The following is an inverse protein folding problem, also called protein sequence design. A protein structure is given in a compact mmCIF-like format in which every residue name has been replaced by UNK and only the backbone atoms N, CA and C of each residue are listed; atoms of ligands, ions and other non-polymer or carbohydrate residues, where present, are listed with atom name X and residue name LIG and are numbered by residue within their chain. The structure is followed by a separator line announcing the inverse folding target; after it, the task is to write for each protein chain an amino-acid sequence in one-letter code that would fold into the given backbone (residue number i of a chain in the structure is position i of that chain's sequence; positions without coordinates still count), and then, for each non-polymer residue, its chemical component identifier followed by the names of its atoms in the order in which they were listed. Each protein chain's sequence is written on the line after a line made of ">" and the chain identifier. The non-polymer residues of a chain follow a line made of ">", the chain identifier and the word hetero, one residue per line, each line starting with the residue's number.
data_IF_359211564099
#
_entry.id   IF_359211564099
#
_cell.length_a   1.000
_cell.length_b   1.000
_cell.length_c   1.000
_cell.angle_alpha   90.00
_cell.angle_beta   90.00
_cell.angle_gamma   90.00
#
_symmetry.space_group_name_H-M   'P 1'
#
loop_
_entity.id
_entity.type
_entity.pdbx_description
1 polymer ?
#
# COMPACT_ATOMS: atom_id res chain seq x y z
N UNK A 1 0.77 1.11 16.30
CA UNK A 1 0.52 0.01 17.07
C UNK A 1 1.63 -1.41 17.27
N UNK A 2 1.19 -1.64 18.45
CA UNK A 2 2.17 -2.98 19.03
C UNK A 2 1.52 -4.43 18.65
N UNK A 3 2.59 -4.55 17.79
CA UNK A 3 2.84 -5.97 16.89
C UNK A 3 2.99 -7.25 18.05
N UNK A 4 1.85 -7.65 18.15
CA UNK A 4 1.69 -8.98 18.66
C UNK A 4 2.86 -9.91 18.27
N UNK A 5 3.63 -10.48 18.62
CA UNK A 5 4.86 -11.32 18.36
C UNK A 5 4.32 -12.64 18.10
N UNK A 6 3.47 -13.13 19.04
CA UNK A 6 2.88 -14.80 18.59
C UNK A 6 2.60 -14.71 17.62
N UNK A 7 1.01 -14.15 17.60
CA UNK A 7 0.49 -13.70 16.21
C UNK A 7 1.02 -13.67 14.82
N UNK A 8 2.24 -12.44 14.75
CA UNK A 8 2.94 -12.19 13.76
C UNK A 8 3.80 -13.37 13.22
N UNK A 9 4.05 -14.40 13.53
CA UNK A 9 4.78 -15.44 13.79
C UNK A 9 4.12 -16.75 13.69
N UNK A 10 2.93 -17.19 13.65
CA UNK A 10 2.01 -17.60 13.38
C UNK A 10 1.76 -17.38 11.47
N UNK A 11 1.17 -15.60 11.39
CA UNK A 11 0.82 -15.48 10.15
C UNK A 11 2.11 -15.62 9.07
N UNK A 12 3.35 -16.16 9.23
CA UNK A 12 4.17 -15.75 8.64
C UNK A 12 4.72 -17.55 8.85
N UNK A 13 4.28 -18.56 9.39
CA UNK A 13 4.67 -19.85 9.25
C UNK A 13 5.76 -20.27 10.67
N UNK A 14 6.22 -19.47 11.19
CA UNK A 14 6.64 -19.50 12.44
C UNK A 14 7.93 -19.66 12.82
N UNK A 15 8.42 -19.42 13.98
CA UNK A 15 10.18 -18.91 14.21
C UNK A 15 11.62 -19.00 13.43
N UNK A 16 10.93 -20.78 13.00
CA UNK A 16 11.96 -21.07 11.70
C UNK A 16 11.67 -20.37 10.22
N UNK A 17 10.76 -20.07 10.20
CA UNK A 17 10.41 -19.33 8.49
C UNK A 17 11.44 -17.77 9.05
N UNK A 18 10.72 -16.93 10.07
CA UNK A 18 11.21 -15.96 10.34
C UNK A 18 12.80 -15.92 10.13
N UNK A 19 13.45 -16.78 10.82
CA UNK A 19 14.93 -17.03 10.86
C UNK A 19 15.65 -17.37 9.04
N UNK A 20 15.04 -17.98 8.40
CA UNK A 20 15.57 -17.92 7.00
C UNK A 20 15.62 -16.79 6.87
N UNK A 21 14.60 -15.72 6.54
CA UNK A 21 13.95 -14.91 6.52
C UNK A 21 14.86 -13.67 5.94
N UNK A 22 15.24 -13.03 4.81
CA UNK A 22 16.01 -12.04 4.71
C UNK A 22 16.01 -10.44 5.56
N UNK A 23 16.62 -9.78 5.96
CA UNK A 23 15.72 -8.20 6.79
C UNK A 23 14.82 -8.02 5.72
N UNK A 24 15.11 -7.55 4.07
CA UNK A 24 13.75 -7.08 3.42
C UNK A 24 12.45 -7.90 3.98
N UNK A 25 12.28 -9.55 3.87
CA UNK A 25 12.14 -10.28 4.36
C UNK A 25 10.49 -10.39 4.90
N UNK A 26 11.47 -10.00 6.73
CA UNK A 26 10.95 -9.87 7.71
C UNK A 26 10.46 -8.84 7.56
N UNK A 27 10.90 -7.84 6.81
CA UNK A 27 9.97 -6.40 6.82
C UNK A 27 8.70 -6.13 6.23
N UNK A 28 8.45 -6.61 4.92
CA UNK A 28 7.26 -6.44 3.99
C UNK A 28 6.35 -7.50 5.22
N UNK A 29 6.61 -8.35 5.44
CA UNK A 29 5.80 -9.16 6.44
C UNK A 29 5.37 -8.87 7.77
N UNK A 30 5.87 -7.88 8.51
CA UNK A 30 5.48 -7.20 8.99
C UNK A 30 4.60 -6.20 9.11
N UNK A 31 4.82 -5.13 8.14
CA UNK A 31 4.08 -4.34 7.77
C UNK A 31 2.94 -4.73 7.31
N UNK A 32 2.86 -5.89 6.24
CA UNK A 32 1.53 -6.47 6.08
C UNK A 32 0.89 -7.17 7.01
N UNK A 33 1.52 -7.35 8.10
CA UNK A 33 0.77 -7.92 9.10
C UNK A 33 0.01 -6.79 9.95
N UNK A 34 1.11 -5.50 10.11
CA UNK A 34 0.08 -4.27 10.75
C UNK A 34 -0.67 -4.21 10.20
N UNK A 35 -0.41 -3.52 9.14
CA UNK A 35 -1.65 -3.40 7.97
C UNK A 35 -3.12 -4.08 7.98
N UNK A 36 -2.86 -5.28 8.54
CA UNK A 36 -3.81 -6.63 8.42
C UNK A 36 -4.32 -6.92 9.82
N UNK A 37 -3.93 -6.58 10.83
CA UNK A 37 -4.19 -6.49 12.11
C UNK A 37 -4.79 -4.95 12.46
N UNK A 38 -4.63 -3.71 11.95
CA UNK A 38 -4.98 -2.52 11.89
C UNK A 38 -6.41 -2.18 11.08
N UNK A 39 -6.70 -2.99 10.10
CA UNK A 39 -8.02 -3.43 9.32
C UNK A 39 -9.25 -4.14 10.02
N UNK A 40 -8.23 -5.50 10.34
CA UNK A 40 -9.59 -6.24 11.74
C UNK A 40 -10.10 -5.71 12.75
N UNK A 41 -8.75 -4.86 13.59
CA UNK A 41 -9.22 -4.08 14.67
C UNK A 41 -10.40 -2.95 14.28
N UNK A 42 -10.53 -2.18 13.11
CA UNK A 42 -11.43 -1.24 13.04
C UNK A 42 -13.29 -2.17 12.53
N UNK A 43 -12.70 -3.63 12.30
CA UNK A 43 -14.14 -3.87 12.08
C UNK A 43 -14.55 -4.40 13.33
N UNK A 44 -13.63 -5.24 13.96
CA UNK A 44 -14.31 -5.78 15.70
C UNK A 44 -14.99 -4.41 15.76
N UNK A 45 -14.22 -3.06 15.99
CA UNK A 45 -14.54 -2.12 16.70
C UNK A 45 -15.91 -1.20 16.33
N UNK A 46 -15.72 -1.00 15.01
CA UNK A 46 -17.00 0.07 14.18
C UNK A 46 -17.61 -0.99 13.15
N UNK A 47 -17.93 -2.08 12.97
CA UNK A 47 -18.18 -2.58 11.93
C UNK A 47 -17.85 -2.77 10.44
N UNK A 48 -18.76 -3.52 9.25
CA UNK A 48 -18.64 -3.15 7.87
C UNK A 48 -19.96 -1.83 7.81
N UNK A 49 -19.68 -0.91 8.21
CA UNK A 49 -20.85 0.07 8.57
C UNK A 49 -21.30 1.45 7.65
N UNK A 50 -19.92 1.46 6.60
CA UNK A 50 -20.30 2.99 5.34
C UNK A 50 -20.49 2.69 3.97
N UNK A 51 -21.14 3.15 2.94
CA UNK A 51 -21.18 2.89 2.03
C UNK A 51 -20.05 2.95 0.85
N UNK A 52 -18.81 3.51 1.56
CA UNK A 52 -17.23 3.71 1.11
C UNK A 52 -16.39 2.68 1.66
N UNK A 53 -17.34 2.07 2.91
CA UNK A 53 -16.28 1.13 3.66
C UNK A 53 -15.55 0.04 2.44
N UNK A 54 -14.94 -0.45 2.17
CA UNK A 54 -14.17 -1.54 1.68
C UNK A 54 -14.48 -2.50 1.73
N UNK A 55 -15.00 -3.45 0.57
CA UNK A 55 -15.75 -4.59 0.49
C UNK A 55 -14.18 -5.55 -0.14
N UNK A 56 -14.26 -6.32 1.67
CA UNK A 56 -12.71 -7.09 1.74
C UNK A 56 -13.06 -8.60 1.15
N UNK A 57 -12.15 -9.06 0.38
CA UNK A 57 -12.14 -10.44 -0.08
C UNK A 57 -12.65 -11.44 1.41
N UNK A 58 -12.81 -12.25 1.04
CA UNK A 58 -13.01 -13.52 1.66
C UNK A 58 -12.14 -13.87 2.52
N UNK A 59 -10.95 -14.07 1.84
CA UNK A 59 -9.25 -13.86 2.84
C UNK A 59 -9.00 -13.35 3.96
N UNK A 60 -9.89 -12.00 3.88
CA UNK A 60 -9.84 -10.88 5.12
C UNK A 60 -10.61 -11.69 6.69
N UNK A 61 -11.86 -12.53 7.02
CA UNK A 61 -12.60 -12.82 7.83
C UNK A 61 -11.85 -13.84 8.04
N UNK A 62 -11.83 -13.58 9.57
CA UNK A 62 -11.14 -14.91 10.32
C UNK A 62 -11.90 -15.99 9.94
N UNK A 63 -11.60 -17.24 9.86
CA UNK A 63 -11.60 -18.33 9.67
C UNK A 63 -12.16 -18.91 7.65
N UNK A 64 -11.80 -17.86 7.18
CA UNK A 64 -11.38 -18.54 5.65
C UNK A 64 -10.70 -19.16 5.47
N UNK A 65 -11.02 -20.40 5.61
CA UNK A 65 -9.81 -21.60 5.29
C UNK A 65 -9.32 -21.36 3.97
N UNK A 66 -8.33 -20.70 3.47
CA UNK A 66 -7.77 -20.99 2.23
C UNK A 66 -7.54 -22.33 1.72
N UNK A 67 -7.78 -22.49 0.55
CA UNK A 67 -7.32 -23.59 0.24
C UNK A 67 -5.99 -24.07 0.32
N UNK A 68 -5.39 -24.55 1.18
CA UNK A 68 -3.77 -24.74 0.80
C UNK A 68 -3.38 -25.18 -0.72
N UNK A 69 -3.10 -24.33 -1.34
CA UNK A 69 -2.31 -23.96 -2.51
C UNK A 69 -1.56 -25.54 -2.50
N UNK A 70 -1.68 -26.77 -3.43
CA UNK A 70 -0.54 -27.47 -3.53
C UNK A 70 0.48 -27.69 -4.26
N UNK A 71 1.13 -26.24 -4.61
CA UNK A 71 2.62 -25.64 -4.83
C UNK A 71 3.24 -25.22 -3.88
N UNK A 72 2.67 -24.96 -3.06
CA UNK A 72 3.38 -24.18 -1.35
C UNK A 72 2.75 -22.26 -1.93
N UNK A 73 3.37 -22.02 -1.12
CA UNK A 73 2.93 -20.31 -0.71
C UNK A 73 3.17 -19.57 -1.82
N UNK A 74 2.28 -18.47 -2.27
CA UNK A 74 3.19 -17.77 -3.08
C UNK A 74 3.97 -16.67 -2.91
N UNK A 75 4.91 -16.55 -4.23
CA UNK A 75 5.89 -15.52 -4.23
C UNK A 75 6.19 -14.47 -3.24
N UNK A 76 6.57 -14.08 -2.52
CA UNK A 76 6.41 -12.94 -1.48
C UNK A 76 5.98 -11.78 -2.34
N UNK A 77 6.14 -11.42 -3.66
CA UNK A 77 6.20 -10.23 -4.16
C UNK A 77 4.55 -10.09 -5.05
N UNK A 78 3.89 -11.74 -4.65
CA UNK A 78 2.73 -11.86 -4.90
C UNK A 78 2.31 -10.23 -4.65
N UNK A 79 0.87 -9.81 -5.56
CA UNK A 79 0.11 -8.91 -5.20
C UNK A 79 -0.99 -9.21 -4.71
N UNK A 80 -1.75 -9.04 -3.07
CA UNK A 80 -3.03 -9.49 -2.68
C UNK A 80 -4.20 -9.36 -3.60
N UNK A 81 -3.95 -9.44 -4.89
CA UNK A 81 -5.34 -9.90 -5.54
C UNK A 81 -4.94 -11.35 -6.29
N UNK A 82 -3.92 -11.84 -6.34
CA UNK A 82 -3.38 -12.94 -7.00
C UNK A 82 -3.47 -14.24 -6.00
N UNK A 83 -3.74 -13.95 -4.36
CA UNK A 83 -4.21 -15.25 -3.36
C UNK A 83 -5.01 -16.10 -4.05
N UNK A 84 -4.84 -17.41 -3.95
CA UNK A 84 -5.49 -18.24 -4.29
C UNK A 84 -6.67 -18.79 -3.69
N UNK A 85 -8.36 -19.05 -4.03
CA UNK A 85 -9.09 -19.49 -3.36
C UNK A 85 -10.20 -19.00 -3.45
N UNK A 86 -10.52 -18.11 -3.65
CA UNK A 86 -11.46 -17.09 -3.50
C UNK A 86 -11.75 -16.13 -4.69
N UNK A 87 -13.72 -15.87 -4.63
CA UNK A 87 -14.48 -14.81 -5.48
C UNK A 87 -14.08 -13.70 -5.68
N UNK A 88 -13.53 -12.68 -6.46
CA UNK A 88 -13.44 -11.49 -6.19
C UNK A 88 -14.91 -10.55 -6.47
N UNK A 89 -15.49 -9.97 -5.54
CA UNK A 89 -16.82 -9.02 -5.96
C UNK A 89 -16.20 -8.38 -7.23
N UNK A 90 -17.65 -8.54 -8.07
CA UNK A 90 -17.90 -7.95 -9.41
C UNK A 90 -17.51 -6.65 -9.43
N UNK A 91 -16.94 -5.83 -9.90
CA UNK A 91 -16.31 -4.33 -10.56
C UNK A 91 -17.24 -4.05 -11.25
N UNK A 92 -17.61 -2.63 -11.04
CA UNK A 92 -18.65 -1.43 -12.03
C UNK A 92 -18.01 -1.23 -13.79
N UNK A 93 -18.83 -1.34 -14.44
CA UNK A 93 -18.50 -1.54 -15.46
C UNK A 93 -17.45 -0.56 -16.18
N UNK A 94 -17.01 0.68 -15.31
CA UNK A 94 -16.34 1.91 -15.50
C UNK A 94 -16.17 2.06 -14.61
N UNK A 95 -14.59 1.37 -13.81
CA UNK A 95 -14.33 1.52 -12.38
C UNK A 95 -13.29 2.39 -12.47
N UNK A 96 -14.04 3.57 -11.01
CA UNK A 96 -13.30 4.76 -10.84
C UNK A 96 -12.58 4.54 -9.67
N UNK A 97 -11.31 5.14 -9.56
CA UNK A 97 -10.37 4.88 -8.01
C UNK A 97 -11.15 4.52 -7.02
N UNK A 98 -12.41 5.52 -6.80
CA UNK A 98 -12.93 5.17 -5.36
C UNK A 98 -13.51 3.90 -5.83
N UNK A 99 -14.11 3.15 -6.88
CA UNK A 99 -13.79 1.77 -6.74
C UNK A 99 -12.76 1.14 -6.32
N UNK A 100 -12.12 0.80 -6.63
CA UNK A 100 -10.44 0.20 -6.44
C UNK A 100 -10.38 0.08 -5.03
N UNK A 101 -10.63 1.63 -4.22
CA UNK A 101 -10.61 1.49 -2.71
C UNK A 101 -11.80 0.53 -1.94
N UNK A 102 -12.86 0.32 -2.62
CA UNK A 102 -13.62 -0.45 -2.41
C UNK A 102 -13.48 -1.92 -2.64
N UNK A 103 -13.50 -2.56 -3.92
CA UNK A 103 -13.27 -3.51 -4.57
C UNK A 103 -12.03 -4.27 -4.18
N UNK A 104 -10.96 -3.30 -4.74
CA UNK A 104 -9.59 -4.37 -4.85
C UNK A 104 -8.17 -3.85 -3.69
N UNK A 105 -8.02 -2.78 -3.07
CA UNK A 105 -7.25 -2.31 -2.33
C UNK A 105 -7.06 -2.98 -0.87
N UNK A 106 -8.30 -3.11 -0.67
CA UNK A 106 -8.20 -4.00 0.78
C UNK A 106 -6.96 -4.94 1.08
N UNK A 107 -6.00 -4.44 2.26
CA UNK A 107 -6.34 -3.62 3.32
C UNK A 107 -5.75 -1.91 2.71
N UNK A 108 -6.49 -1.18 3.25
CA UNK A 108 -6.78 0.31 2.44
C UNK A 108 -6.63 1.39 3.99
N UNK A 109 -6.64 0.82 5.27
CA UNK A 109 -6.67 1.68 5.47
C UNK A 109 -5.15 2.62 6.14
N UNK A 110 -3.97 1.91 5.83
CA UNK A 110 -2.90 2.67 6.16
C UNK A 110 -2.75 3.50 5.03
N UNK A 111 -2.81 3.78 3.53
CA UNK A 111 -2.67 4.63 3.34
C UNK A 111 -3.91 5.97 3.64
N UNK A 112 -5.17 6.06 4.00
CA UNK A 112 -6.23 6.68 4.25
C UNK A 112 -5.76 7.05 5.76
N UNK A 113 -5.34 7.16 6.14
CA UNK A 113 -4.40 7.29 7.75
C UNK A 113 -3.76 8.26 7.04
N UNK A 114 -2.52 7.65 6.49
CA UNK A 114 -1.45 8.58 5.57
C UNK A 114 -1.81 9.68 5.15
N UNK A 115 -2.65 9.85 4.70
CA UNK A 115 -3.82 10.59 3.55
C UNK A 115 -4.25 11.79 4.48
N UNK A 116 -5.00 11.08 5.96
CA UNK A 116 -5.57 11.97 6.70
C UNK A 116 -4.81 12.77 7.29
N UNK A 117 -3.58 12.33 7.99
CA UNK A 117 -2.32 13.00 9.00
C UNK A 117 -2.05 14.34 7.29
N UNK A 118 -2.02 13.92 6.73
CA UNK A 118 -1.19 15.00 5.33
C UNK A 118 -2.22 16.00 5.06
N UNK A 119 -3.65 15.51 5.00
CA UNK A 119 -4.34 16.83 5.17
C UNK A 119 -4.44 17.51 6.13
N UNK A 120 -4.35 17.21 7.92
CA UNK A 120 -4.64 17.73 8.83
C UNK A 120 -3.32 18.90 8.64
N UNK A 121 -2.59 18.47 8.62
CA UNK A 121 -1.07 19.41 8.44
C UNK A 121 -1.21 19.78 7.59
N UNK A 122 -2.12 19.90 6.60
CA UNK A 122 -2.10 21.18 5.68
C UNK A 122 -1.26 21.10 4.36
N UNK A 123 -0.89 20.07 4.32
CA UNK A 123 -0.09 19.64 2.76
C UNK A 123 -0.64 19.89 1.57
N UNK A 124 0.04 20.33 0.58
CA UNK A 124 -0.65 20.60 -0.85
C UNK A 124 -1.15 19.22 -1.09
N UNK A 125 -2.56 19.36 -1.94
CA UNK A 125 -3.55 18.05 -2.22
C UNK A 125 -2.72 17.17 -2.99
N UNK A 126 -1.93 17.60 -3.90
CA UNK A 126 -0.77 16.39 -4.50
C UNK A 126 -0.04 16.15 -3.88
N UNK A 127 0.39 15.87 -2.37
CA UNK A 127 0.71 15.33 -1.38
C UNK A 127 0.05 14.50 -0.84
N UNK A 128 -1.50 15.25 -0.24
CA UNK A 128 -2.52 14.42 0.09
C UNK A 128 -2.97 13.06 -0.85
N UNK A 129 -2.71 13.35 -2.21
CA UNK A 129 -2.78 12.46 -3.17
C UNK A 129 -2.33 11.10 -3.11
N UNK A 130 -1.00 11.58 -3.13
CA UNK A 130 0.53 10.47 -3.26
C UNK A 130 0.66 9.62 -2.20
N UNK A 131 0.33 10.00 -0.68
CA UNK A 131 -0.09 9.85 0.60
C UNK A 131 -1.27 8.59 0.28
N UNK A 132 -2.36 9.09 -0.20
CA UNK A 132 -3.36 7.83 -0.54
C UNK A 132 -3.22 6.83 -1.80
N UNK A 133 -2.48 7.15 -2.50
CA UNK A 133 -1.90 5.80 -3.29
C UNK A 133 -0.35 5.28 -2.98
N UNK A 134 0.25 5.18 -2.02
CA UNK A 134 1.53 5.10 -2.09
C UNK A 134 1.41 3.51 -2.35
N UNK A 135 1.01 2.88 -1.36
CA UNK A 135 0.75 1.53 -1.04
C UNK A 135 0.13 1.00 -1.75
N UNK A 136 -0.96 1.42 -2.52
CA UNK A 136 -2.06 0.52 -2.77
C UNK A 136 -1.58 -0.39 -4.43
N UNK A 137 -0.71 0.00 -4.60
CA UNK A 137 -0.15 -0.80 -5.85
C UNK A 137 0.19 -2.10 -5.60
N UNK A 138 0.59 -2.71 -3.92
CA UNK A 138 0.95 -4.20 -3.41
C UNK A 138 -1.02 -4.96 -3.45
N UNK A 139 -1.82 -4.21 -4.09
CA UNK A 139 -3.06 -5.07 -4.05
C UNK A 139 -2.20 -5.84 -5.84
N UNK A 140 -1.82 -5.37 -6.82
CA UNK A 140 -0.63 -5.62 -7.90
C UNK A 140 0.26 -6.70 -7.78
N UNK A 141 1.15 -6.22 -7.10
CA UNK A 141 2.87 -6.35 -6.49
C UNK A 141 3.18 -5.77 -5.47
N UNK A 142 3.89 -6.63 -4.61
CA UNK A 142 4.20 -5.86 -3.48
C UNK A 142 6.11 -5.64 -3.56
N UNK A 143 7.00 -6.53 -4.35
CA UNK A 143 7.98 -6.00 -4.24
C UNK A 143 8.57 -5.26 -5.45
N UNK A 144 9.09 -3.77 -4.83
CA UNK A 144 8.60 -2.97 -6.10
C UNK A 144 8.12 -2.46 -6.05
N UNK A 145 6.70 -2.12 -4.98
CA UNK A 145 5.84 -1.43 -4.86
C UNK A 145 5.80 -0.14 -5.38
N UNK A 146 6.53 0.82 -5.16
CA UNK A 146 6.83 1.71 -4.94
C UNK A 146 6.80 2.28 -6.69
N UNK A 147 7.73 1.49 -7.49
CA UNK A 147 7.97 1.45 -8.75
C UNK A 147 6.65 1.42 -9.41
N UNK A 148 6.09 0.22 -9.09
CA UNK A 148 4.97 -0.22 -9.98
C UNK A 148 4.06 0.66 -9.50
N UNK A 149 3.26 1.43 -8.68
CA UNK A 149 2.96 2.57 -8.04
C UNK A 149 3.12 3.52 -8.67
N UNK A 150 4.23 4.03 -8.96
CA UNK A 150 4.35 5.06 -9.65
C UNK A 150 3.72 4.71 -11.03
N UNK A 151 4.43 3.65 -11.84
CA UNK A 151 4.00 3.44 -13.45
C UNK A 151 2.95 3.23 -13.11
N UNK A 152 1.68 2.76 -11.79
CA UNK A 152 0.25 2.38 -11.77
C UNK A 152 -0.06 3.91 -12.48
N UNK A 153 -0.28 5.00 -11.66
CA UNK A 153 -0.28 5.89 -11.54
C UNK A 153 0.09 7.36 -12.61
N UNK A 154 0.85 7.23 -13.15
CA UNK A 154 1.46 8.28 -14.29
C UNK A 154 0.82 8.77 -14.98
N UNK A 155 -0.03 8.02 -15.52
CA UNK A 155 -1.12 8.25 -16.75
C UNK A 155 -2.12 9.76 -16.01
N UNK A 156 -2.67 9.67 -14.78
CA UNK A 156 -3.71 9.78 -14.94
C UNK A 156 -3.28 10.60 -13.61
N UNK A 157 -2.29 11.07 -12.53
CA UNK A 157 -1.68 12.32 -12.00
C UNK A 157 -0.67 13.33 -12.34
N UNK A 158 -0.44 14.59 -11.32
CA UNK A 158 0.37 15.28 -11.81
C UNK A 158 1.90 14.22 -11.74
N UNK A 159 2.80 14.65 -12.27
CA UNK A 159 4.26 13.79 -12.34
C UNK A 159 4.62 13.84 -10.39
N UNK A 160 4.81 14.70 -10.26
CA UNK A 160 5.29 14.78 -8.56
C UNK A 160 4.45 13.75 -7.95
N UNK A 161 2.91 13.99 -7.91
CA UNK A 161 2.50 12.62 -7.23
C UNK A 161 2.96 11.46 -7.59
N UNK A 162 3.08 10.82 -8.83
CA UNK A 162 3.49 9.90 -9.33
C UNK A 162 5.02 9.75 -8.63
N UNK A 163 6.16 10.38 -8.87
CA UNK A 163 7.34 10.53 -8.22
C UNK A 163 7.11 10.71 -6.38
N UNK A 164 6.09 11.13 -5.57
CA UNK A 164 6.47 11.18 -4.56
C UNK A 164 6.04 9.40 -4.07
N UNK A 165 5.08 8.77 -5.19
CA UNK A 165 4.89 7.30 -4.98
C UNK A 165 6.07 6.40 -5.76
N UNK A 166 6.87 6.58 -6.33
CA UNK A 166 7.81 6.25 -6.61
C UNK A 166 8.83 6.10 -5.54
N UNK A 167 9.56 7.09 -5.26
CA UNK A 167 10.54 7.74 -4.56
C UNK A 167 10.03 7.41 -2.89
N UNK A 168 9.32 7.76 -2.21
CA UNK A 168 8.74 7.04 -1.07
C UNK A 168 9.89 5.98 -0.58
N UNK A 169 9.65 4.73 -1.25
CA UNK A 169 9.80 3.44 -1.63
C UNK A 169 11.49 3.02 -0.89
N UNK A 170 12.51 3.54 -1.67
CA UNK A 170 13.75 3.98 -1.85
C UNK A 170 14.01 5.01 -0.24
N UNK A 171 13.15 6.32 -0.14
CA UNK A 171 13.30 7.23 0.68
C UNK A 171 13.21 6.75 2.59
N UNK A 172 12.28 5.88 2.41
CA UNK A 172 12.00 5.56 3.20
C UNK A 172 13.11 4.70 4.44
N UNK A 173 13.98 4.34 3.88
CA UNK A 173 15.31 3.40 4.11
C UNK A 173 16.01 4.66 4.86
N UNK A 174 16.39 5.70 4.86
CA UNK A 174 17.19 6.29 4.63
C UNK A 174 16.77 7.94 6.42
N UNK A 175 17.29 8.13 6.80
CA UNK A 175 17.02 9.16 7.75
C UNK A 175 17.40 10.51 7.68
N UNK A 176 16.49 11.85 7.50
CA UNK A 176 17.11 13.09 7.18
C UNK A 176 16.46 14.05 8.28
N UNK A 177 17.42 14.13 9.61
CA UNK A 177 17.23 14.89 10.57
C UNK A 177 17.08 16.45 10.51
N UNK A 178 17.53 16.55 9.09
CA UNK A 178 17.25 17.85 8.62
C UNK A 178 15.48 18.47 8.28
N UNK A 179 14.77 17.68 8.10
CA UNK A 179 13.55 17.86 7.71
C UNK A 179 12.68 16.95 8.99
N UNK A 180 13.73 16.38 10.42
CA UNK A 180 12.83 15.52 11.26
C UNK A 180 12.05 14.15 10.98
N UNK A 181 12.62 13.44 9.22
CA UNK A 181 12.52 12.11 9.43
C UNK A 181 14.09 11.29 10.35
N UNK A 182 13.68 10.49 11.10
CA UNK A 182 14.27 9.40 11.46
C UNK A 182 14.10 8.35 11.15
N UNK A 183 14.93 7.52 11.38
CA UNK A 183 14.34 5.82 10.62
C UNK A 183 13.61 5.16 11.88
N UNK A 184 12.53 4.82 11.33
CA UNK A 184 11.40 4.86 12.23
C UNK A 184 11.85 3.56 13.26
N UNK A 185 11.07 3.21 14.86
CA UNK A 185 11.80 2.86 15.52
C UNK A 185 10.92 1.17 15.02
N UNK A 186 10.00 1.09 14.38
CA UNK A 186 8.94 0.15 14.37
C UNK A 186 9.90 -0.80 12.92
N UNK A 187 10.76 -0.12 11.70
CA UNK A 187 11.58 -0.22 10.92
C UNK A 187 12.57 -1.31 11.31
N UNK A 188 13.25 -0.62 12.37
CA UNK A 188 14.19 -1.24 12.95
C UNK A 188 14.04 -3.09 13.56
N UNK A 189 12.16 -2.99 14.00
CA UNK A 189 11.51 -4.08 14.78
C UNK A 189 11.09 -4.70 13.19
N UNK A 190 10.94 -4.35 12.32
CA UNK A 190 10.37 -4.65 11.19
C UNK A 190 11.17 -5.48 10.32
N UNK A 191 12.41 -4.59 9.84
CA UNK A 191 13.99 -5.03 8.89
C UNK A 191 14.86 -5.79 9.63
N UNK A 192 15.03 -5.66 11.11
CA UNK A 192 16.18 -5.68 12.00
C UNK A 192 17.12 -4.12 12.12
N UNK A 193 17.68 -4.09 12.86
CA UNK A 193 18.43 -3.59 13.19
C UNK A 193 20.52 -3.13 12.09
N UNK A 194 20.15 -4.38 12.27
CA UNK A 194 21.24 -4.85 10.99
C UNK A 194 21.17 -4.62 9.28
N UNK A 195 20.19 -4.51 8.79
CA UNK A 195 18.74 -4.45 7.75
C UNK A 195 19.82 -3.19 7.15
N UNK A 196 20.19 -3.67 5.25
CA UNK A 196 21.35 -2.88 4.79
C UNK A 196 20.43 -2.87 3.48
N UNK A 197 19.72 -1.97 2.65
CA UNK A 197 19.11 -1.83 1.61
C UNK A 197 19.90 -2.40 0.44
N UNK A 198 19.20 -2.49 -0.44
CA UNK A 198 19.79 -2.86 -2.00
C UNK A 198 20.55 -2.05 -2.96
N UNK A 199 21.63 -2.51 -3.31
CA UNK A 199 22.16 -1.41 -3.60
C UNK A 199 21.54 -0.30 -5.16
N UNK A 200 20.62 -0.99 -5.69
CA UNK A 200 19.88 0.00 -6.52
C UNK A 200 19.21 1.17 -5.81
N UNK A 201 18.41 0.55 -4.29
CA UNK A 201 17.56 1.55 -2.91
C UNK A 201 18.57 2.76 -2.93
N UNK A 202 19.72 1.93 -2.50
CA UNK A 202 21.05 3.30 -2.32
C UNK A 202 21.18 4.28 -3.04
N UNK A 203 21.38 4.01 -4.75
CA UNK A 203 21.20 4.66 -5.78
C UNK A 203 20.31 5.71 -5.94
N UNK A 204 19.03 4.91 -5.63
CA UNK A 204 18.07 5.50 -6.10
C UNK A 204 17.73 6.32 -5.06
N UNK A 205 18.43 6.40 -3.25
CA UNK A 205 17.95 7.41 -2.67
C UNK A 205 19.21 8.16 -2.61
N UNK A 206 20.32 8.43 -3.29
CA UNK A 206 21.28 9.58 -3.68
C UNK A 206 20.49 10.03 -4.62
N UNK A 207 19.93 9.54 -5.65
CA UNK A 207 19.68 10.24 -6.98
C UNK A 207 17.85 10.89 -6.13
N UNK A 208 17.02 10.41 -5.60
CA UNK A 208 16.11 11.71 -5.06
C UNK A 208 16.28 12.61 -4.37
N UNK A 209 17.41 12.26 -3.32
CA UNK A 209 18.29 13.15 -2.61
C UNK A 209 18.48 14.72 -2.93
N UNK A 210 19.10 14.60 -4.02
CA UNK A 210 19.81 15.90 -5.00
C UNK A 210 18.36 16.20 -6.09
N UNK A 211 17.27 15.59 -5.64
CA UNK A 211 16.59 16.15 -7.24
C UNK A 211 15.32 17.27 -6.44
N UNK A 212 14.92 18.02 -7.26
CA UNK A 212 14.23 19.21 -7.01
C UNK A 212 13.25 18.68 -6.57
N UNK A 213 12.43 17.82 -6.82
CA UNK A 213 11.25 16.92 -6.06
C UNK A 213 11.56 15.92 -5.03
N UNK A 214 12.61 16.13 -4.13
CA UNK A 214 13.51 15.14 -2.85
C UNK A 214 11.71 15.25 -2.01
N UNK A 215 11.23 16.76 -1.64
CA UNK A 215 10.52 16.82 -0.62
C UNK A 215 8.68 16.38 -0.85
N UNK A 216 8.74 16.17 -2.45
CA UNK A 216 7.27 15.74 -2.76
C UNK A 216 7.31 13.92 -2.34
N UNK A 217 8.36 13.08 -2.07
CA UNK A 217 7.97 12.28 -2.32
C UNK A 217 8.56 11.77 -0.80
N UNK A 218 9.58 12.62 0.30
CA UNK A 218 9.96 12.79 1.24
C UNK A 218 8.89 12.76 2.11
N UNK A 219 7.88 13.66 1.76
CA UNK A 219 6.73 14.49 2.54
C UNK A 219 6.18 12.89 2.77
N UNK A 220 5.70 12.07 2.02
CA UNK A 220 5.00 10.49 1.78
C UNK A 220 5.71 9.86 2.87
N UNK A 221 7.11 9.60 3.41
CA UNK A 221 7.25 9.22 3.85
C UNK A 221 7.64 9.39 5.09
N UNK A 222 7.22 10.60 5.72
CA UNK A 222 6.73 11.58 6.77
C UNK A 222 5.54 11.09 7.39
N UNK A 223 4.66 10.70 6.74
CA UNK A 223 2.99 10.65 6.58
C UNK A 223 2.62 9.15 6.28
N UNK A 224 3.40 8.29 6.21
CA UNK A 224 3.28 6.73 6.01
C UNK A 224 3.72 6.08 7.28
N UNK A 225 4.69 6.83 7.97
CA UNK A 225 4.38 6.71 9.57
C UNK A 225 3.20 6.52 10.36
N UNK A 226 2.46 7.70 10.00
CA UNK A 226 1.47 7.79 10.74
C UNK A 226 0.37 7.17 10.33
N UNK A 227 0.50 5.68 9.22
CA UNK A 227 -0.57 4.86 8.97
C UNK A 227 -1.06 3.82 9.86
N UNK A 228 0.11 4.00 11.00
CA UNK A 228 -0.39 2.93 11.87
C UNK A 228 -1.18 3.18 13.05
N UNK A 229 -1.30 4.17 13.66
CA UNK A 229 -2.07 5.22 14.34
C UNK A 229 -3.04 4.64 14.23
N UNK A 230 -3.61 3.34 15.02
CA UNK A 230 -4.90 3.54 15.15
C UNK A 230 -6.14 4.27 15.39
N UNK A 231 -6.16 4.88 16.44
CA UNK A 231 -6.70 6.21 17.24
C UNK A 231 -7.54 7.13 16.16
N UNK A 232 -6.87 7.11 15.03
CA UNK A 232 -7.61 8.13 13.92
C UNK A 232 -8.53 7.38 13.05
N UNK A 233 -10.16 7.83 13.26
CA UNK A 233 -10.71 7.32 11.70
C UNK A 233 -10.60 6.85 10.42
N UNK A 234 -11.28 6.11 9.89
CA UNK A 234 -11.07 6.40 8.51
C UNK A 234 -12.01 6.07 8.02
N UNK A 235 -11.75 7.27 6.83
CA UNK A 235 -13.03 7.16 5.68
C UNK A 235 -12.53 7.99 4.42
N UNK A 236 -13.14 7.26 3.50
CA UNK A 236 -12.42 7.86 2.12
C UNK A 236 -13.17 9.22 2.07
N UNK A 237 -14.26 9.26 2.54
CA UNK A 237 -15.46 11.00 2.07
C UNK A 237 -14.10 11.76 2.09
N UNK A 238 -13.71 12.47 2.70
CA UNK A 238 -13.13 13.48 2.79
C UNK A 238 -11.85 13.91 1.55
N UNK A 239 -11.70 12.90 0.98
CA UNK A 239 -10.58 12.57 -0.27
C UNK A 239 -11.53 12.29 -1.78
N UNK A 240 -12.31 12.16 -1.49
CA UNK A 240 -13.83 12.19 -3.19
C UNK A 240 -13.19 13.59 -3.66
N UNK A 241 -12.81 14.64 -3.32
CA UNK A 241 -13.15 15.97 -3.47
C UNK A 241 -11.47 16.15 -3.93
N UNK A 242 -10.48 15.46 -3.42
CA UNK A 242 -9.09 15.79 -3.53
C UNK A 242 -8.69 14.69 -4.88
N UNK A 243 -9.12 13.16 -4.89
CA UNK A 243 -9.54 12.48 -6.10
C UNK A 243 -9.88 13.13 -7.35
N UNK A 244 -11.38 13.85 -7.10
CA UNK A 244 -11.82 14.79 -8.48
C UNK A 244 -10.84 15.60 -8.53
N UNK A 245 -9.99 16.43 -8.30
CA UNK A 245 -9.69 17.69 -8.39
C UNK A 245 -7.73 16.81 -9.07
N UNK A 246 -7.39 16.06 -8.16
CA UNK A 246 -5.66 15.41 -8.60
C UNK A 246 -5.74 14.32 -9.22
N UNK A 247 -6.87 13.43 -9.52
CA UNK A 247 -7.16 12.05 -10.47
C UNK A 247 -7.62 12.30 -11.79
N UNK A 248 -6.95 12.54 -13.17
CA UNK A 248 -7.77 12.19 -14.32
C UNK A 248 -8.36 10.96 -14.54
N UNK A 249 -9.54 10.64 -14.08
CA UNK A 249 -10.46 9.52 -14.12
C UNK A 249 -10.98 9.16 -16.09
N UNK A 250 -10.14 8.30 -16.30
CA UNK A 250 -10.95 8.06 -17.68
C UNK A 250 -12.69 8.11 -17.93
N UNK A 251 -12.91 8.42 -18.80
CA UNK A 251 -14.44 8.19 -19.24
C UNK A 251 -15.06 6.75 -19.26
N UNK A 252 -14.22 6.08 -19.63
CA UNK A 252 -14.12 4.60 -20.35
C UNK A 252 -14.28 3.64 -18.23
N UNK A 253 -13.52 4.21 -17.92
CA UNK A 253 -13.39 3.22 -16.28
C UNK A 253 -11.81 2.67 -16.73
N UNK A 254 -10.92 3.09 -15.44
CA UNK A 254 -9.86 2.77 -15.42
C UNK A 254 -10.05 1.22 -15.31
N UNK A 255 -8.98 0.79 -16.71
CA UNK A 255 -8.54 -0.81 -17.17
C UNK A 255 -9.37 -0.54 -18.83
N UNK A 256 -10.28 0.37 -19.42
CA UNK A 256 -10.94 0.58 -20.61
C UNK A 256 -10.19 1.39 -21.32
N UNK A 257 -9.68 2.22 -20.70
CA UNK A 257 -8.66 3.17 -21.18
C UNK A 257 -7.68 2.69 -22.26
N UNK A 258 -6.98 3.30 -23.03
CA UNK A 258 -5.75 3.31 -23.80
C UNK A 258 -4.33 3.94 -23.02
N UNK A 259 -4.77 3.98 -21.84
CA UNK A 259 -3.37 4.55 -21.19
C UNK A 259 -2.65 2.98 -21.18
N UNK A 260 -0.92 3.50 -20.78
CA UNK A 260 0.59 2.17 -20.87
C UNK A 260 0.04 1.20 -19.65
N UNK A 261 -0.90 1.90 -19.02
CA UNK A 261 -1.34 1.19 -17.08
C UNK A 261 -2.47 0.12 -17.17
N UNK A 262 -3.50 0.93 -18.79
CA UNK A 262 -4.65 0.02 -18.37
C UNK A 262 -4.49 -1.23 -18.39
N UNK A 263 -3.22 -2.10 -18.54
CA UNK A 263 -3.36 -3.83 -18.46
C UNK A 263 -3.17 -3.76 -16.79
N UNK A 264 -2.33 -2.69 -15.95
CA UNK A 264 -2.35 -3.23 -14.44
C UNK A 264 -3.32 -3.34 -14.04
N UNK A 265 -4.37 -2.45 -14.31
CA UNK A 265 -5.71 -2.08 -13.59
C UNK A 265 -6.47 -3.15 -14.17
N UNK A 266 -6.77 -3.69 -15.34
CA UNK A 266 -7.27 -4.99 -15.78
C UNK A 266 -6.55 -6.54 -14.94
N UNK A 267 -5.74 -6.46 -14.52
CA UNK A 267 -5.27 -7.49 -14.21
C UNK A 267 -5.13 -7.28 -12.04
N UNK A 268 -5.42 -6.13 -11.94
CA UNK A 268 -5.75 -5.86 -10.47
C UNK A 268 -7.94 -6.40 -10.72
N UNK A 269 -8.55 -6.43 -11.46
CA UNK A 269 -9.89 -5.97 -11.59
C UNK A 269 -10.02 -7.77 -11.90
N UNK A 270 -9.46 -8.54 -12.82
CA UNK A 270 -9.21 -9.86 -12.14
C UNK A 270 -7.81 -10.51 -13.09
N UNK A 271 -7.39 -11.15 -11.69
CA UNK A 271 -6.22 -11.67 -12.05
C UNK A 271 -6.19 -13.25 -12.43
N UNK A 272 -6.83 -13.48 -12.34
CA UNK A 272 -7.45 -15.06 -13.12
C UNK A 272 -7.48 -14.70 -14.63
N UNK A 273 -7.42 -13.84 -15.27
CA UNK A 273 -7.61 -13.30 -17.03
C UNK A 273 -7.11 -14.52 -17.64
N UNK A 274 -7.59 -15.18 -18.59
CA UNK A 274 -6.48 -16.10 -19.06
C UNK A 274 -5.77 -15.57 -20.58
N UNK A 275 -4.44 -16.03 -20.69
CA UNK A 275 -3.04 -15.45 -21.65
C UNK A 275 -3.74 -14.87 -22.90
#
# INVERSE_FOLDING_TARGET
>A
MEVDRRKFLASVGGVAAVELMTPEDRAEAVEHFASTELDKWYIDEFGETGALSPIRPSWYQAGGGGRQDPEGPPARGTGRAFRAGYSLAEMPAKPTLVDFYRYRFAPGQHVIRSATHALKEGHPERTVMACLLHDVAQALVRSDHGWWGGQLFEPYVDERVSWGVRYHQPLRFFPDPAVGYEYPEFYNRIFGVDYVPDDYLKEAYKFARGHKWYMEARLVTMNDEYGFDNTVPVSLEPFIDVIGRQFKQPKEGLGNDNSPSAHMWRTIINPNRPL
#
